data_IF_970203543668
#
_entry.id   IF_970203543668
#
_cell.length_a   1.000
_cell.length_b   1.000
_cell.length_c   1.000
_cell.angle_alpha   90.00
_cell.angle_beta   90.00
_cell.angle_gamma   90.00
#
_symmetry.space_group_name_H-M   'P 1'
#
loop_
_entity.id
_entity.type
_entity.pdbx_description
1 polymer ?
#
# COMPACT_ATOMS: atom_id res chain seq x y z
N UNK A 1 -45.31 31.93 33.15
CA UNK A 1 -43.95 31.98 33.12
C UNK A 1 -43.84 30.55 33.67
N UNK A 2 -42.92 29.53 33.68
CA UNK A 2 -42.03 29.18 32.95
C UNK A 2 -42.38 27.61 32.27
N UNK A 3 -42.70 27.42 31.04
CA UNK A 3 -41.74 26.87 30.39
C UNK A 3 -40.88 25.60 30.56
N UNK A 4 -41.79 24.18 30.54
CA UNK A 4 -41.88 23.12 30.97
C UNK A 4 -41.86 22.47 29.56
N UNK A 5 -40.82 22.71 28.44
CA UNK A 5 -41.07 22.39 26.90
C UNK A 5 -40.40 20.84 26.96
N UNK A 6 -41.17 19.75 26.89
CA UNK A 6 -41.02 18.93 26.35
C UNK A 6 -40.33 18.82 25.19
N UNK A 7 -38.76 17.98 24.54
CA UNK A 7 -38.76 17.72 23.66
C UNK A 7 -36.77 17.49 23.67
N UNK A 8 -36.75 15.99 23.02
CA UNK A 8 -35.65 15.21 22.77
C UNK A 8 -34.36 15.33 23.63
N UNK A 9 -34.05 14.03 24.20
CA UNK A 9 -33.80 12.51 23.45
C UNK A 9 -32.67 13.06 22.54
N UNK A 10 -31.51 13.79 22.72
CA UNK A 10 -30.61 14.43 21.68
C UNK A 10 -29.26 13.73 21.61
N UNK A 11 -28.75 12.32 23.40
CA UNK A 11 -27.37 12.31 23.03
C UNK A 11 -27.08 10.69 23.44
N UNK A 12 -28.02 10.09 22.29
CA UNK A 12 -27.36 8.85 22.09
C UNK A 12 -26.01 8.90 20.95
N UNK A 13 -25.28 9.29 21.41
CA UNK A 13 -24.05 9.46 20.13
C UNK A 13 -23.65 7.74 20.25
N UNK A 14 -24.55 6.89 19.26
CA UNK A 14 -23.99 5.64 18.93
C UNK A 14 -23.09 5.65 17.71
N UNK A 15 -21.77 5.90 18.15
CA UNK A 15 -20.97 5.57 17.48
C UNK A 15 -20.61 4.30 16.38
N UNK A 16 -21.30 4.73 15.42
CA UNK A 16 -21.19 3.37 14.56
C UNK A 16 -19.88 3.61 13.98
N UNK A 17 -19.32 2.21 14.73
CA UNK A 17 -18.38 2.02 14.27
C UNK A 17 -18.04 1.16 13.62
N UNK A 18 -18.19 1.50 12.20
CA UNK A 18 -18.40 1.02 10.88
C UNK A 18 -17.21 0.09 10.61
N UNK A 19 -16.92 -1.23 11.04
CA UNK A 19 -16.28 -2.29 10.71
C UNK A 19 -15.96 -2.36 9.14
N UNK A 20 -15.63 -1.80 8.41
CA UNK A 20 -15.42 -1.82 6.77
C UNK A 20 -14.78 -2.75 6.23
N UNK A 21 -15.62 -4.18 6.32
CA UNK A 21 -15.41 -5.41 5.83
C UNK A 21 -14.16 -5.34 4.55
N UNK A 22 -12.97 -5.47 4.62
CA UNK A 22 -12.21 -5.19 3.19
C UNK A 22 -12.63 -6.57 2.58
N UNK A 23 -13.94 -6.13 1.42
CA UNK A 23 -13.93 -7.39 0.59
C UNK A 23 -13.39 -7.37 -0.78
N UNK A 24 -13.17 -5.86 -0.66
CA UNK A 24 -13.00 -5.84 -2.26
C UNK A 24 -11.15 -5.40 -2.23
N UNK A 25 -10.38 -6.42 -3.15
CA UNK A 25 -8.80 -6.22 -3.08
C UNK A 25 -8.06 -6.44 -3.97
N UNK A 26 -7.27 -6.02 -4.97
CA UNK A 26 -6.74 -6.08 -5.73
C UNK A 26 -4.77 -6.32 -5.49
N UNK A 27 -4.37 -7.44 -6.63
CA UNK A 27 -2.82 -7.24 -6.84
C UNK A 27 -2.59 -6.05 -7.21
N UNK A 28 -1.34 -5.61 -7.28
CA UNK A 28 -0.65 -4.74 -8.13
C UNK A 28 0.91 -4.88 -7.87
N UNK A 29 2.20 -4.80 -8.60
CA UNK A 29 3.13 -4.93 -8.94
C UNK A 29 4.08 -4.41 -9.48
N UNK A 30 5.09 -4.11 -9.24
CA UNK A 30 6.42 -2.85 -9.22
C UNK A 30 7.36 -3.67 -9.48
N UNK A 31 8.19 -3.64 -10.44
CA UNK A 31 9.45 -3.94 -10.88
C UNK A 31 10.87 -3.30 -10.36
N UNK A 32 11.29 -3.35 -9.11
CA UNK A 32 12.98 -3.30 -8.49
C UNK A 32 13.51 -2.52 -8.97
N UNK A 33 13.71 -1.47 -8.82
CA UNK A 33 14.96 -0.39 -9.43
C UNK A 33 16.58 -1.22 -8.48
N UNK A 34 17.64 -0.78 -8.92
CA UNK A 34 18.67 -1.04 -8.35
C UNK A 34 18.99 -0.22 -7.20
N UNK A 35 18.49 1.25 -7.67
CA UNK A 35 19.03 2.46 -6.13
C UNK A 35 17.60 3.09 -6.20
N UNK A 36 16.72 3.75 -7.12
CA UNK A 36 16.02 4.70 -7.31
C UNK A 36 14.35 4.43 -6.80
N UNK A 37 14.19 3.18 -6.32
CA UNK A 37 13.35 3.27 -5.31
C UNK A 37 12.76 3.85 -4.06
N UNK A 38 11.42 4.27 -4.24
CA UNK A 38 10.65 5.47 -3.25
C UNK A 38 10.78 4.70 -1.78
N UNK A 39 11.05 3.63 -1.61
CA UNK A 39 11.01 2.98 0.25
C UNK A 39 12.51 2.76 0.14
N UNK A 40 13.63 3.35 -0.59
CA UNK A 40 15.22 3.50 -0.11
C UNK A 40 15.44 1.96 -0.86
N UNK A 41 16.52 1.27 0.00
CA UNK A 41 17.62 0.80 -0.92
C UNK A 41 17.00 -0.78 -0.64
N UNK A 42 17.34 -1.72 -1.91
CA UNK A 42 16.89 -2.35 -2.44
C UNK A 42 18.45 -3.70 -1.78
N UNK A 43 19.21 -3.11 -1.10
CA UNK A 43 19.88 -4.26 -0.51
C UNK A 43 19.92 -4.42 1.02
N UNK A 44 18.49 -4.39 1.49
CA UNK A 44 18.29 -4.79 3.11
C UNK A 44 17.66 -6.30 3.41
N UNK A 45 17.75 -6.80 4.41
CA UNK A 45 17.06 -7.96 4.62
C UNK A 45 15.15 -8.00 4.20
N UNK A 46 14.96 -9.01 3.13
CA UNK A 46 13.33 -8.74 2.94
C UNK A 46 12.28 -8.61 3.39
N UNK A 47 13.24 -8.83 5.28
CA UNK A 47 11.65 -8.21 5.82
C UNK A 47 11.45 -6.89 6.38
N UNK A 48 12.79 -6.49 6.32
CA UNK A 48 12.93 -4.66 6.46
C UNK A 48 12.72 -3.90 4.81
N UNK A 49 12.93 -4.47 3.93
CA UNK A 49 12.41 -4.03 2.54
C UNK A 49 11.03 -4.23 2.76
N UNK A 50 9.83 -5.12 3.07
CA UNK A 50 8.63 -5.42 3.25
C UNK A 50 8.04 -4.36 4.04
N UNK A 51 9.03 -4.45 5.17
CA UNK A 51 8.38 -3.48 6.01
C UNK A 51 8.62 -1.21 5.76
N UNK A 52 9.40 -1.36 4.63
CA UNK A 52 9.99 0.03 4.10
C UNK A 52 8.78 0.07 2.86
N UNK A 53 8.55 -0.72 2.24
CA UNK A 53 7.34 -0.53 1.02
C UNK A 53 6.01 0.07 1.39
N UNK A 54 5.81 -0.96 2.52
CA UNK A 54 4.27 -1.23 3.00
C UNK A 54 4.28 0.37 3.56
N UNK A 55 5.38 1.09 4.82
CA UNK A 55 5.26 2.37 5.37
C UNK A 55 5.79 3.10 4.44
N UNK A 56 6.04 3.51 3.15
CA UNK A 56 5.94 3.84 2.03
C UNK A 56 4.03 3.94 1.09
N UNK A 57 3.91 2.93 1.22
CA UNK A 57 2.37 2.79 0.53
C UNK A 57 1.22 3.73 1.66
N UNK A 58 1.70 3.03 2.50
CA UNK A 58 0.78 3.89 3.94
C UNK A 58 0.55 5.56 4.02
N UNK A 59 2.00 5.48 3.38
CA UNK A 59 2.09 7.19 3.73
C UNK A 59 1.54 8.33 2.69
N UNK A 60 1.40 7.10 1.88
CA UNK A 60 0.59 7.55 0.20
C UNK A 60 -1.08 7.10 0.66
N UNK A 61 -1.27 7.06 1.86
CA UNK A 61 -2.46 6.44 1.83
C UNK A 61 -3.13 5.14 1.42
N UNK A 62 -2.50 4.06 0.74
CA UNK A 62 -2.99 2.59 0.50
C UNK A 62 -2.65 2.16 1.75
N UNK A 63 -3.58 1.38 1.81
CA UNK A 63 -3.62 0.04 2.94
C UNK A 63 -2.88 -1.01 2.41
N UNK A 64 -1.99 -1.09 2.74
CA UNK A 64 -1.49 -2.85 2.69
C UNK A 64 -1.70 -3.85 3.06
N UNK A 65 -2.11 -4.87 2.31
CA UNK A 65 -2.81 -6.16 3.26
C UNK A 65 -1.40 -7.52 3.31
N UNK A 66 -0.95 -6.97 1.89
CA UNK A 66 0.28 -8.33 2.11
C UNK A 66 1.24 -7.59 0.65
N UNK A 67 2.28 -8.03 1.72
CA UNK A 67 3.63 -7.64 0.66
C UNK A 67 4.41 -9.26 0.15
N UNK A 68 4.52 -9.24 -1.14
CA UNK A 68 5.60 -10.12 -1.73
C UNK A 68 6.30 -10.12 -2.54
N UNK A 69 7.68 -10.43 -2.41
CA UNK A 69 8.97 -9.73 -3.28
C UNK A 69 9.23 -11.18 -3.76
N UNK A 70 9.26 -11.47 -5.04
CA UNK A 70 9.46 -12.64 -6.17
C UNK A 70 10.89 -12.43 -6.59
N UNK A 71 12.02 -13.21 -6.35
CA UNK A 71 13.03 -13.17 -7.82
C UNK A 71 13.40 -13.34 -9.14
N UNK A 72 12.74 -12.93 -9.78
CA UNK A 72 12.71 -12.54 -11.72
C UNK A 72 13.71 -12.75 -12.14
N UNK A 73 15.35 -12.55 -11.49
CA UNK A 73 16.53 -12.17 -12.19
C UNK A 73 17.02 -12.80 -13.24
N UNK A 74 16.71 -14.26 -13.12
CA UNK A 74 16.82 -15.15 -14.09
C UNK A 74 16.20 -14.54 -15.79
N UNK A 75 15.11 -14.27 -15.51
CA UNK A 75 14.74 -13.32 -16.57
C UNK A 75 15.36 -12.37 -17.17
N UNK A 76 16.36 -11.66 -16.83
CA UNK A 76 16.74 -10.69 -17.18
C UNK A 76 18.65 -10.53 -17.67
N UNK A 77 18.51 -10.92 -18.50
CA UNK A 77 19.92 -11.20 -19.58
C UNK A 77 21.08 -10.62 -19.23
N UNK A 78 21.20 -8.91 -18.84
CA UNK A 78 21.99 -7.67 -19.02
C UNK A 78 21.83 -7.24 -17.67
N UNK A 79 22.98 -7.49 -16.89
CA UNK A 79 23.40 -6.67 -15.66
C UNK A 79 23.26 -5.50 -16.11
N UNK A 80 22.49 -4.36 -15.72
CA UNK A 80 22.56 -3.56 -16.14
C UNK A 80 22.73 -2.37 -14.54
N UNK A 81 24.10 -1.81 -13.89
CA UNK A 81 24.43 -1.26 -12.49
C UNK A 81 23.64 0.16 -12.70
N UNK A 82 23.16 0.52 -13.36
CA UNK A 82 22.58 2.00 -13.38
C UNK A 82 21.10 2.14 -12.11
N UNK A 83 20.87 2.87 -11.30
CA UNK A 83 20.46 3.03 -10.60
C UNK A 83 18.78 2.71 -10.55
N UNK A 84 18.32 3.40 -12.23
CA UNK A 84 17.31 3.05 -12.33
C UNK A 84 17.19 1.92 -13.12
N UNK A 85 17.85 0.98 -13.32
CA UNK A 85 18.01 -0.52 -13.89
C UNK A 85 16.98 -1.24 -13.43
N UNK A 86 16.26 -2.23 -13.76
CA UNK A 86 15.83 -3.24 -13.07
C UNK A 86 16.43 -4.31 -12.16
N UNK A 87 16.47 -4.34 -10.97
CA UNK A 87 17.45 -5.42 -10.23
C UNK A 87 17.27 -6.82 -10.23
N UNK A 88 15.90 -7.01 -10.76
CA UNK A 88 15.25 -8.19 -11.26
C UNK A 88 14.56 -8.86 -10.03
N UNK A 89 14.04 -8.12 -8.99
CA UNK A 89 13.02 -8.76 -8.46
C UNK A 89 11.58 -7.94 -8.43
N UNK A 90 10.54 -8.83 -8.68
CA UNK A 90 9.41 -8.50 -8.22
C UNK A 90 8.86 -8.00 -7.14
N UNK A 91 7.91 -6.47 -6.94
CA UNK A 91 7.12 -6.44 -5.76
C UNK A 91 5.67 -6.54 -6.38
N UNK A 92 4.82 -7.36 -5.48
CA UNK A 92 3.59 -8.06 -5.57
C UNK A 92 2.88 -7.34 -3.94
N UNK A 93 1.75 -6.18 -4.03
CA UNK A 93 0.93 -6.14 -2.86
C UNK A 93 -0.21 -5.75 -3.01
N UNK A 94 -0.98 -6.71 -2.16
CA UNK A 94 -2.45 -6.69 -1.93
C UNK A 94 -2.74 -5.61 -1.46
N UNK A 95 -3.64 -4.35 -1.79
CA UNK A 95 -3.93 -3.56 -1.58
C UNK A 95 -5.87 -3.81 -1.56
N UNK A 96 -6.60 -2.31 -0.95
CA UNK A 96 -8.34 -2.38 -1.41
C UNK A 96 -7.84 -1.89 -2.90
N UNK A 97 -9.22 -1.96 -3.73
CA UNK A 97 -9.81 -1.98 -4.75
C UNK A 97 -9.60 -0.16 -4.91
N UNK A 98 -10.45 0.32 -3.96
CA UNK A 98 -10.31 1.60 -3.93
C UNK A 98 -9.04 2.28 -4.19
N UNK A 99 -8.01 1.98 -3.49
CA UNK A 99 -6.50 2.52 -3.53
C UNK A 99 -6.02 2.11 -4.54
N UNK A 100 -6.30 1.52 -6.03
CA UNK A 100 -5.45 1.38 -7.32
C UNK A 100 -5.31 2.37 -7.86
N UNK A 101 -6.11 3.47 -8.08
CA UNK A 101 -5.33 4.80 -8.59
C UNK A 101 -4.35 5.51 -8.12
N UNK A 102 -4.40 5.40 -6.99
CA UNK A 102 -2.72 5.86 -6.00
C UNK A 102 -2.07 4.87 -6.34
N UNK A 103 -2.52 3.67 -5.81
CA UNK A 103 -0.89 2.75 -6.45
C UNK A 103 -0.11 3.04 -7.78
N UNK A 104 -1.26 3.41 -8.96
CA UNK A 104 -1.12 3.41 -10.45
C UNK A 104 -0.08 4.43 -10.27
N UNK A 105 -0.75 6.01 -9.86
CA UNK A 105 0.04 7.12 -9.83
C UNK A 105 1.63 7.07 -9.01
N UNK A 106 2.22 5.89 -8.26
CA UNK A 106 2.65 5.29 -7.54
C UNK A 106 3.56 4.65 -8.55
N UNK A 107 3.69 4.53 -9.67
CA UNK A 107 3.91 3.32 -10.56
C UNK A 107 4.09 2.05 -10.38
N UNK A 108 2.87 1.48 -9.81
CA UNK A 108 2.75 0.53 -9.65
C UNK A 108 1.74 0.30 -10.78
N UNK A 109 1.85 -1.55 -11.23
CA UNK A 109 0.44 -1.81 -12.32
C UNK A 109 -0.10 -3.10 -11.93
N UNK A 110 -0.87 -2.95 -12.64
CA UNK A 110 -2.09 -4.47 -12.57
C UNK A 110 -1.28 -5.28 -13.94
#
# INVERSE_FOLDING_TARGET
>A
MKKILIIFALVGVTTFISCEKIIDTTWVYYDETWCFDKWGNSNVPENEKKKNIKAYLESKGIKVLKVQITDNRAEYEVLCEACNCIDGYKIQCKIKESDLDKALNENFYQ
#
